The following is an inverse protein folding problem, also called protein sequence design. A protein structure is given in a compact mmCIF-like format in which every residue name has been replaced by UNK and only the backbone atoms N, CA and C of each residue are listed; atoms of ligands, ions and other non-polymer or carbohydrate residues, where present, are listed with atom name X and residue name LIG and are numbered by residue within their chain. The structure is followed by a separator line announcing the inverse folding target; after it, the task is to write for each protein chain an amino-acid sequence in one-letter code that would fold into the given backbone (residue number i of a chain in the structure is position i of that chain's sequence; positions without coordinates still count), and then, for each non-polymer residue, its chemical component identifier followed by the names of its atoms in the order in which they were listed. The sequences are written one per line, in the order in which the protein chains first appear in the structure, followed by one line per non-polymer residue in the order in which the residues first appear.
data_IF_722021398971
#
_entry.id   IF_722021398971
#
_cell.length_a   1.000
_cell.length_b   1.000
_cell.length_c   1.000
_cell.angle_alpha   90.00
_cell.angle_beta   90.00
_cell.angle_gamma   90.00
#
_symmetry.space_group_name_H-M   'P 1'
#
loop_
_entity.id
_entity.type
_entity.pdbx_description
1 polymer ?
#
# COMPACT_ATOMS: atom_id res chain seq x y z
N UNK A 1 -14.76 1.74 0.28
CA UNK A 1 -13.25 0.94 -0.80
C UNK A 1 -14.27 0.05 -1.41
N UNK A 2 -14.20 0.30 -2.87
CA UNK A 2 -14.57 -0.23 -3.61
C UNK A 2 -14.81 -1.78 -4.09
N UNK A 3 -15.80 -1.93 -4.47
CA UNK A 3 -16.19 -3.49 -4.03
C UNK A 3 -15.78 -4.57 -5.02
N UNK A 4 -15.52 -3.76 -6.37
CA UNK A 4 -14.43 -4.72 -7.43
C UNK A 4 -12.73 -4.67 -6.54
N UNK A 5 -12.30 -5.77 -7.75
CA UNK A 5 -10.51 -5.32 -7.12
C UNK A 5 -10.16 -3.91 -7.64
N UNK A 6 -9.47 -3.33 -7.02
CA UNK A 6 -8.47 -1.98 -7.17
C UNK A 6 -6.91 -2.41 -7.14
N UNK A 7 -5.83 -1.55 -7.69
CA UNK A 7 -4.83 -1.26 -7.13
C UNK A 7 -5.08 0.14 -5.95
N UNK A 8 -4.45 -0.51 -5.04
CA UNK A 8 -4.60 0.47 -3.97
C UNK A 8 -3.29 1.42 -3.65
N UNK A 9 -2.73 2.97 -4.17
CA UNK A 9 -1.50 3.77 -3.51
C UNK A 9 -1.76 4.04 -2.27
N UNK A 10 -0.45 4.11 -1.52
CA UNK A 10 -0.37 4.94 -0.48
C UNK A 10 0.99 5.34 -0.17
N UNK A 11 1.28 6.29 0.77
CA UNK A 11 2.32 6.64 1.13
C UNK A 11 2.78 5.71 2.44
N UNK A 12 3.87 5.02 2.40
CA UNK A 12 4.77 4.73 3.14
C UNK A 12 4.25 5.26 4.58
N UNK A 13 4.38 6.44 4.68
CA UNK A 13 4.04 7.37 5.99
C UNK A 13 2.75 6.81 6.85
N UNK A 14 1.77 6.34 6.16
CA UNK A 14 0.81 6.19 6.34
C UNK A 14 0.19 4.77 6.54
N UNK A 15 1.28 3.97 6.37
CA UNK A 15 0.99 2.51 5.97
C UNK A 15 0.29 1.95 7.59
N UNK A 16 0.78 2.26 8.98
CA UNK A 16 0.26 1.60 10.09
C UNK A 16 -1.38 1.48 9.72
N UNK A 17 -2.02 2.85 9.69
CA UNK A 17 -3.40 3.37 9.70
C UNK A 17 -4.28 2.67 8.58
N UNK A 18 -3.65 2.64 7.56
CA UNK A 18 -4.15 1.68 6.00
C UNK A 18 -4.33 0.51 6.23
N UNK A 19 -3.24 -0.14 7.18
CA UNK A 19 -2.82 -1.49 7.76
C UNK A 19 -4.33 -2.02 8.83
N UNK A 20 -4.56 -1.03 9.66
CA UNK A 20 -5.32 -1.00 10.43
C UNK A 20 -6.90 -0.66 9.74
N UNK A 21 -6.95 -0.10 9.19
CA UNK A 21 -8.37 0.06 8.42
C UNK A 21 -8.70 -0.93 7.34
N UNK A 22 -7.99 -1.26 6.75
CA UNK A 22 -8.43 -2.07 5.42
C UNK A 22 -8.59 -4.36 6.26
N UNK A 23 -8.08 -4.00 7.40
CA UNK A 23 -8.19 -5.57 8.06
C UNK A 23 -9.15 -6.42 7.21
N UNK A 24 -9.27 -7.95 7.37
CA UNK A 24 -9.97 -8.51 6.70
C UNK A 24 -10.83 -8.14 5.56
N UNK A 25 -9.77 -7.33 4.71
CA UNK A 25 -10.25 -7.00 2.92
C UNK A 25 -9.39 -7.75 2.33
N UNK A 26 -10.40 -8.22 1.30
CA UNK A 26 -9.21 -9.02 0.32
C UNK A 26 -8.53 -8.32 -0.83
N UNK A 27 -7.46 -8.24 0.16
CA UNK A 27 -6.02 -7.18 -0.18
C UNK A 27 -4.85 -7.95 -0.44
N UNK A 28 -4.22 -8.36 -1.24
CA UNK A 28 -3.13 -8.74 -1.59
C UNK A 28 -1.56 -7.77 -1.44
N UNK A 29 -0.94 -7.98 -1.02
CA UNK A 29 0.56 -7.24 -0.32
C UNK A 29 1.75 -7.78 -0.57
N UNK A 30 2.73 -6.83 -1.13
CA UNK A 30 4.24 -7.76 -1.80
C UNK A 30 5.15 -7.03 -0.35
N UNK A 31 5.78 -7.57 0.86
CA UNK A 31 6.65 -7.21 1.35
C UNK A 31 7.86 -7.90 1.18
N UNK A 32 9.11 -7.22 1.74
CA UNK A 32 10.51 -7.57 1.99
C UNK A 32 10.33 -8.75 2.65
N UNK A 33 11.75 -9.75 1.85
CA UNK A 33 11.96 -10.77 2.52
C UNK A 33 13.13 -10.46 4.09
N UNK A 34 13.39 -8.74 4.16
CA UNK A 34 14.01 -8.62 5.04
C UNK A 34 13.39 -9.17 6.59
N UNK A 35 14.59 -8.90 7.78
CA UNK A 35 13.78 -9.15 8.99
C UNK A 35 12.57 -8.41 9.56
N UNK A 36 12.69 -7.34 9.62
CA UNK A 36 11.72 -6.48 9.65
C UNK A 36 10.39 -6.39 9.05
N UNK A 37 10.56 -6.40 7.37
CA UNK A 37 9.46 -6.99 6.82
C UNK A 37 8.93 -8.39 6.89
N UNK A 38 9.96 -9.54 7.76
CA UNK A 38 8.84 -10.85 8.45
C UNK A 38 8.28 -10.32 9.30
N UNK A 39 8.69 -9.30 10.41
CA UNK A 39 7.43 -8.96 11.65
C UNK A 39 6.07 -8.58 10.83
N UNK A 40 6.29 -8.01 9.80
CA UNK A 40 5.43 -7.20 9.24
C UNK A 40 4.44 -7.83 8.40
N UNK A 41 5.42 -9.04 7.93
CA UNK A 41 4.22 -9.83 6.99
C UNK A 41 3.22 -10.63 7.78
N UNK A 42 3.86 -11.01 9.50
CA UNK A 42 3.16 -11.71 10.08
C UNK A 42 2.36 -10.84 10.58
N UNK A 43 2.44 -9.90 11.06
CA UNK A 43 1.53 -8.89 11.33
C UNK A 43 0.65 -8.75 10.17
N UNK A 44 0.26 -8.35 9.19
CA UNK A 44 -0.71 -8.38 7.59
C UNK A 44 -0.82 -9.53 7.63
N UNK A 45 -0.30 -10.82 7.64
CA UNK A 45 -0.98 -12.15 7.43
C UNK A 45 -2.46 -12.11 8.37
N UNK A 46 -2.17 -11.74 10.29
CA UNK A 46 -2.59 -12.15 11.25
C UNK A 46 -4.03 -10.66 11.15
N UNK A 47 -3.95 -9.86 10.34
CA UNK A 47 -4.73 -9.10 10.26
C UNK A 47 -5.88 -9.37 9.03
N UNK A 48 -5.54 -10.17 7.85
CA UNK A 48 -6.15 -10.80 7.32
C UNK A 48 -6.13 -10.53 5.91
N UNK A 49 -4.69 -10.07 5.27
CA UNK A 49 -4.00 -9.41 4.64
C UNK A 49 -3.90 -11.10 3.02
N UNK A 50 -3.47 -10.94 2.15
CA UNK A 50 -2.71 -12.14 1.19
C UNK A 50 -1.25 -11.66 1.35
N UNK A 51 -0.23 -11.88 1.92
CA UNK A 51 0.86 -11.81 1.81
C UNK A 51 1.90 -12.67 0.67
N UNK A 52 2.17 -11.58 -0.30
CA UNK A 52 3.49 -12.04 -0.61
C UNK A 52 5.06 -11.85 -0.38
N UNK A 53 6.11 -12.37 -0.54
CA UNK A 53 7.57 -11.91 0.53
C UNK A 53 8.58 -12.14 -0.95
N UNK A 54 8.82 -10.90 -1.19
CA UNK A 54 9.40 -10.47 -2.13
C UNK A 54 11.12 -10.42 -2.14
N UNK A 55 12.35 -10.16 -2.30
CA UNK A 55 13.24 -10.02 -2.37
C UNK A 55 13.72 -8.47 -3.12
N UNK A 56 14.54 -7.63 -2.36
CA UNK A 56 15.22 -6.41 -3.21
C UNK A 56 15.40 -6.41 -4.39
N UNK A 57 16.32 -7.48 -4.80
CA UNK A 57 17.23 -7.82 -6.21
C UNK A 57 16.04 -8.29 -7.41
N UNK A 58 14.67 -8.89 -7.17
CA UNK A 58 13.27 -9.48 -7.59
C UNK A 58 12.39 -8.93 -7.67
N UNK A 59 12.08 -7.61 -7.34
CA UNK A 59 11.12 -7.19 -6.40
C UNK A 59 9.98 -6.59 -8.32
N UNK A 60 10.70 -6.42 -9.69
CA UNK A 60 9.98 -6.41 -10.30
C UNK A 60 9.26 -7.91 -11.10
N UNK A 61 9.95 -9.13 -10.83
CA UNK A 61 8.89 -10.33 -10.89
C UNK A 61 7.89 -10.96 -9.62
N UNK A 62 8.47 -10.40 -8.98
CA UNK A 62 6.85 -10.44 -7.66
C UNK A 62 6.11 -9.84 -7.77
N UNK A 63 5.85 -8.51 -8.80
CA UNK A 63 4.46 -7.68 -8.79
C UNK A 63 3.88 -8.91 -9.37
N UNK A 64 4.22 -9.73 -10.40
CA UNK A 64 3.27 -10.16 -10.54
C UNK A 64 2.37 -11.62 -9.46
N UNK A 65 2.88 -11.53 -8.52
CA UNK A 65 1.99 -12.30 -7.58
C UNK A 65 0.63 -11.41 -7.39
N UNK A 66 0.89 -10.08 -6.75
CA UNK A 66 -0.14 -9.15 -7.33
C UNK A 66 -1.05 -8.83 -8.15
N UNK A 67 -0.13 -9.34 -9.67
CA UNK A 67 -1.24 -9.32 -11.08
C UNK A 67 -1.82 -10.70 -10.74
N UNK A 68 -1.48 -11.38 -10.38
CA UNK A 68 -2.42 -13.16 -9.98
C UNK A 68 -3.92 -12.31 -9.26
N UNK A 69 -3.54 -12.32 -8.11
CA UNK A 69 -4.33 -11.49 -7.22
C UNK A 69 -5.66 -11.46 -7.33
N UNK A 70 -5.10 -10.02 -8.42
CA UNK A 70 -5.94 -8.73 -9.02
C UNK A 70 -6.99 -9.88 -9.89
N UNK A 71 -6.34 -10.26 -10.49
CA UNK A 71 -7.15 -11.73 -11.72
C UNK A 71 -8.00 -12.58 -10.94
N UNK A 72 -8.10 -12.70 -9.36
CA UNK A 72 -8.43 -13.52 -8.68
C UNK A 72 -9.52 -12.88 -8.04
N UNK A 73 -9.73 -11.29 -8.01
CA UNK A 73 -10.60 -11.01 -7.19
C UNK A 73 -10.21 -10.11 -6.21
N UNK A 74 -8.79 -10.28 -5.41
CA UNK A 74 -8.50 -9.27 -4.53
C UNK A 74 -7.72 -7.96 -5.16
N UNK A 75 -8.49 -7.22 -4.27
CA UNK A 75 -7.40 -5.37 -4.74
C UNK A 75 -5.54 -6.21 -4.01
N UNK A 76 -4.84 -4.99 -4.90
CA UNK A 76 -3.84 -5.31 -4.69
C UNK A 76 -2.94 -3.72 -3.84
N UNK A 77 -2.53 -4.19 -2.64
CA UNK A 77 -1.90 -2.82 -1.90
C UNK A 77 -0.25 -2.47 -2.42
N UNK A 78 -0.41 -1.04 -2.69
CA UNK A 78 1.25 -0.72 -2.92
C UNK A 78 1.74 0.32 -2.25
N UNK A 79 2.51 0.81 -1.90
CA UNK A 79 3.18 1.86 -1.18
C UNK A 79 3.92 2.69 -2.75
N UNK A 80 3.33 4.04 -2.85
CA UNK A 80 4.41 4.92 -4.03
C UNK A 80 5.50 4.55 -4.08
N UNK A 81 5.91 5.06 -2.98
CA UNK A 81 7.41 5.94 -2.74
C UNK A 81 8.23 4.16 -2.38
N UNK A 82 7.62 3.11 -2.39
CA UNK A 82 8.45 2.20 -2.67
C UNK A 82 9.18 2.14 -1.31
N UNK A 83 10.00 0.90 -1.54
CA UNK A 83 10.70 0.18 -0.05
C UNK A 83 12.49 1.08 0.10
N UNK A 84 13.03 2.05 -1.16
CA UNK A 84 13.93 2.84 -0.45
C UNK A 84 13.92 4.23 -0.54
N UNK A 85 12.68 4.41 -0.71
CA UNK A 85 12.49 6.08 -1.14
C UNK A 85 12.43 6.64 -2.30
N UNK A 86 12.87 8.05 -2.36
CA UNK A 86 12.83 9.05 -1.15
C UNK A 86 10.81 8.94 -0.70
N UNK A 87 10.16 9.61 0.49
CA UNK A 87 9.51 9.77 1.01
C UNK A 87 8.62 10.31 0.18
N UNK A 88 7.36 10.08 -0.07
CA UNK A 88 6.12 10.75 -1.24
C UNK A 88 6.93 11.07 -2.78
N UNK A 89 7.92 10.50 -2.53
CA UNK A 89 7.96 10.49 -4.35
C UNK A 89 7.45 8.95 -5.01
N UNK A 90 6.87 9.64 -5.99
CA UNK A 90 6.08 7.80 -6.41
C UNK A 90 6.62 7.51 -7.54
N UNK A 91 6.85 5.65 -7.73
CA UNK A 91 7.60 4.97 -8.77
C UNK A 91 6.53 4.56 -9.32
N UNK A 92 6.61 4.21 -10.58
CA UNK A 92 5.38 3.40 -11.38
C UNK A 92 4.96 2.63 -11.28
N UNK A 93 5.08 1.83 -10.30
CA UNK A 93 4.34 -0.26 -10.06
C UNK A 93 3.76 0.20 -9.47
N UNK A 94 2.85 1.21 -9.55
CA UNK A 94 1.59 1.14 -9.08
C UNK A 94 0.54 1.41 -10.26
N UNK A 95 0.78 1.93 -11.32
CA UNK A 95 0.34 2.47 -12.50
C UNK A 95 0.53 1.28 -13.66
N UNK A 96 1.99 0.61 -13.09
CA UNK A 96 2.22 0.21 -14.20
C UNK A 96 1.16 -1.55 -13.75
N UNK A 97 1.28 -1.78 -12.28
CA UNK A 97 0.03 -2.90 -12.43
C UNK A 97 -1.05 -2.37 -12.65
N UNK A 98 -1.73 -1.11 -12.46
CA UNK A 98 -3.57 -0.81 -13.07
C UNK A 98 -3.23 -0.87 -14.52
N UNK A 99 -2.38 -0.32 -15.22
CA UNK A 99 -2.59 -0.21 -16.46
C UNK A 99 -2.03 -1.69 -17.42
N UNK A 100 -1.30 -2.74 -16.89
CA UNK A 100 -1.27 -4.09 -17.20
C UNK A 100 -2.46 -4.91 -17.04
N UNK A 101 -3.22 -4.82 -15.75
CA UNK A 101 -4.53 -5.58 -15.32
C UNK A 101 -5.47 -4.47 -15.65
N UNK A 102 -6.09 -3.45 -16.40
CA UNK A 102 -6.82 -3.05 -16.22
C UNK A 102 -8.08 -2.10 -14.90
N UNK A 103 -7.54 -2.94 -14.21
CA UNK A 103 -7.99 -2.43 -13.03
C UNK A 103 -7.72 -1.05 -12.33
N UNK A 104 -8.61 -0.41 -12.21
CA UNK A 104 -8.26 0.84 -11.34
C UNK A 104 -7.09 1.33 -10.55
N UNK A 105 -6.44 2.49 -10.19
CA UNK A 105 -5.70 3.00 -9.16
C UNK A 105 -6.57 3.36 -8.72
N UNK A 106 -6.24 3.57 -7.20
CA UNK A 106 -7.22 4.14 -6.04
C UNK A 106 -5.88 4.56 -4.98
N UNK A 107 -5.62 6.17 -4.94
CA UNK A 107 -4.67 6.59 -4.04
C UNK A 107 -5.37 6.91 -3.11
N UNK A 108 -4.95 6.51 -1.66
CA UNK A 108 -5.37 6.89 -0.60
C UNK A 108 -4.41 8.21 -0.06
N UNK A 109 -5.53 9.04 1.00
CA UNK A 109 -5.32 10.42 1.31
C UNK A 109 -5.28 9.79 2.62
N UNK A 110 -4.27 9.93 3.76
CA UNK A 110 -4.87 9.39 5.11
C UNK A 110 -4.95 11.48 5.75
N UNK A 111 -6.00 11.52 6.60
CA UNK A 111 -5.42 12.69 7.68
C UNK A 111 -5.85 12.81 9.16
N UNK A 112 -4.56 12.55 10.14
CA UNK A 112 -5.51 12.99 11.65
C UNK A 112 -5.24 14.04 12.11
N UNK A 113 -6.32 13.83 13.20
CA UNK A 113 -6.71 14.77 14.31
C UNK A 113 -5.48 14.69 15.04
N UNK A 114 -4.83 14.00 15.30
CA UNK A 114 -2.96 14.15 16.20
C UNK A 114 -2.39 12.43 15.88
N UNK A 115 -1.52 13.14 15.76
CA UNK A 115 -0.39 11.97 15.09
C UNK A 115 1.25 12.85 15.52
N UNK A 116 1.68 11.35 16.58
CA UNK A 116 3.37 12.10 15.76
C UNK A 116 4.11 11.51 14.97
N UNK A 117 4.98 12.16 14.16
CA UNK A 117 5.96 11.40 12.90
C UNK A 117 7.14 11.02 13.49
N UNK A 118 7.09 9.56 12.64
CA UNK A 118 9.05 8.99 13.42
C UNK A 118 9.71 9.90 12.51
N UNK A 119 11.11 10.01 12.75
CA UNK A 119 12.20 10.44 12.43
C UNK A 119 12.84 9.22 11.31
N UNK A 120 12.05 8.75 10.49
CA UNK A 120 12.63 7.67 10.17
C UNK A 120 12.44 7.66 8.62
N UNK A 121 13.04 7.19 7.65
CA UNK A 121 13.05 7.34 6.13
C UNK A 121 11.81 7.89 5.18
N UNK A 122 10.92 7.11 5.81
CA UNK A 122 9.48 7.43 5.60
C UNK A 122 8.58 8.06 6.31
N UNK A 123 8.90 8.84 7.15
CA UNK A 123 8.23 9.87 7.81
C UNK A 123 6.79 9.08 8.53
N UNK A 124 6.90 8.24 9.11
CA UNK A 124 5.69 7.43 9.34
C UNK A 124 4.87 8.15 10.14
N UNK A 125 3.92 8.12 10.18
CA UNK A 125 2.80 9.11 11.04
C UNK A 125 2.07 7.62 11.99
N UNK A 126 2.27 8.05 13.20
CA UNK A 126 1.56 7.34 14.18
C UNK A 126 0.16 7.92 14.90
N UNK A 127 -0.56 7.44 14.61
CA UNK A 127 -1.61 8.06 15.56
C UNK A 127 -1.69 8.09 16.73
N UNK A 128 -2.21 9.02 17.58
CA UNK A 128 -2.09 9.16 18.95
C UNK A 128 -3.37 8.44 19.23
N UNK A 129 -3.94 7.94 20.79
CA UNK A 129 -4.96 7.23 21.11
C UNK A 129 -6.10 8.46 21.08
N UNK A 130 -7.23 7.94 20.64
CA UNK A 130 -8.16 8.58 20.15
C UNK A 130 -8.39 9.60 18.96
N UNK A 131 -7.26 9.67 18.35
CA UNK A 131 -6.98 10.32 16.91
C UNK A 131 -7.96 10.61 16.41
N UNK A 132 -8.98 10.75 15.36
CA UNK A 132 -9.69 10.84 14.24
C UNK A 132 -8.52 10.43 13.18
N UNK A 133 -8.81 9.26 12.19
CA UNK A 133 -8.37 9.23 11.37
C UNK A 133 -9.21 9.18 10.14
N UNK A 134 -9.05 10.22 9.18
CA UNK A 134 -9.76 10.63 7.72
C UNK A 134 -9.25 9.61 6.56
N UNK A 135 -9.74 8.77 5.53
CA UNK A 135 -9.27 7.87 4.74
C UNK A 135 -10.25 8.40 3.36
N UNK A 136 -9.55 9.61 2.96
CA UNK A 136 -10.06 9.72 1.44
C UNK A 136 -9.56 8.38 0.42
N UNK A 137 -10.55 8.25 -0.19
CA UNK A 137 -9.73 7.78 -1.82
C UNK A 137 -9.83 8.64 -3.09
N UNK A 138 -8.95 8.25 -3.96
CA UNK A 138 -8.63 9.34 -4.99
C UNK A 138 -8.40 8.86 -6.08
N UNK A 139 -9.72 7.93 -7.02
CA UNK A 139 -9.34 7.90 -8.24
C UNK A 139 -9.02 8.83 -9.60
N UNK A 140 -8.89 9.70 -9.09
CA UNK A 140 -9.15 10.45 -10.63
C UNK A 140 -8.26 10.36 -11.82
N UNK A 141 -6.82 9.48 -11.58
CA UNK A 141 -6.53 8.82 -13.00
C UNK A 141 -5.45 8.13 -12.60
N UNK A 142 -5.35 7.07 -14.13
CA UNK A 142 -4.50 5.93 -13.90
C UNK A 142 -2.91 5.89 -14.12
N UNK A 143 -2.70 7.72 -14.13
CA UNK A 143 -1.82 8.23 -14.12
C UNK A 143 -1.11 9.04 -13.21
N UNK A 144 0.09 8.46 -12.32
CA UNK A 144 0.88 9.02 -10.92
C UNK A 144 1.42 10.13 -10.61
N UNK A 145 1.64 10.56 -12.32
CA UNK A 145 1.40 12.48 -12.28
C UNK A 145 0.65 13.57 -12.08
N UNK A 146 -0.47 12.83 -11.78
CA UNK A 146 -1.58 13.78 -11.83
C UNK A 146 -2.07 13.33 -10.33
N UNK A 147 -1.04 12.70 -9.37
CA UNK A 147 -1.94 12.60 -8.00
C UNK A 147 -0.33 13.40 -7.16
N UNK A 148 0.56 14.15 -7.98
CA UNK A 148 1.22 15.12 -6.67
C UNK A 148 0.67 16.46 -6.60
#
# INVERSE_FOLDING_TARGET
MPSEPVVIGLWHQDLPACLAAFKGRNIAVLISRSRDGGKFAKLSERLGYNVFRGSSSRGQSEVRHLLKSLRNGFSAGMALDGPKGPALTAKPGAEWLAKKTGVPLVKICVKYSRAFRLKSWDKTFIPLPFSNVYIDFDQKSQDISTLL
#
